data_IF_842240067459
#
_entry.id   IF_842240067459
#
_cell.length_a   1.000
_cell.length_b   1.000
_cell.length_c   1.000
_cell.angle_alpha   90.00
_cell.angle_beta   90.00
_cell.angle_gamma   90.00
#
_symmetry.space_group_name_H-M   'P 1'
#
loop_
_entity.id
_entity.type
_entity.pdbx_description
1 polymer ?
#
# COMPACT_ATOMS: atom_id res chain seq x y z
N UNK A 1 21.12 12.48 1.56
CA UNK A 1 19.95 11.79 1.32
C UNK A 1 19.68 10.36 2.53
N UNK A 2 18.52 10.81 3.31
CA UNK A 2 18.13 9.77 3.78
C UNK A 2 17.83 8.13 4.01
N UNK A 3 18.00 7.58 5.40
CA UNK A 3 18.49 6.00 5.28
C UNK A 3 17.34 5.38 4.29
N UNK A 4 15.70 6.00 4.59
CA UNK A 4 14.51 6.06 4.04
C UNK A 4 14.92 5.96 2.64
N UNK A 5 15.44 7.21 1.79
CA UNK A 5 15.55 7.27 0.40
C UNK A 5 16.44 6.09 -0.11
N UNK A 6 17.89 6.00 0.48
CA UNK A 6 19.05 5.29 -0.31
C UNK A 6 17.78 3.70 -0.11
N UNK A 7 17.06 3.50 0.93
CA UNK A 7 16.80 2.19 1.08
C UNK A 7 15.90 1.70 0.07
N UNK A 8 14.78 2.85 -0.65
CA UNK A 8 14.27 2.94 -1.55
C UNK A 8 14.55 3.27 -2.66
N UNK A 9 15.94 3.67 -2.73
CA UNK A 9 16.93 3.69 -4.21
C UNK A 9 17.04 2.74 -4.58
N UNK A 10 17.72 1.64 -3.66
CA UNK A 10 18.42 0.40 -3.76
C UNK A 10 17.09 -0.63 -4.25
N UNK A 11 15.98 -0.83 -3.48
CA UNK A 11 14.97 -1.71 -3.47
C UNK A 11 14.19 -1.53 -4.53
N UNK A 12 13.64 -0.17 -5.17
CA UNK A 12 12.94 0.10 -5.95
C UNK A 12 13.27 -0.94 -7.87
N UNK A 13 14.87 -1.09 -7.74
CA UNK A 13 15.65 -1.94 -8.88
C UNK A 13 15.21 -3.11 -8.46
N UNK A 14 15.01 -3.46 -7.74
CA UNK A 14 14.44 -5.36 -7.32
C UNK A 14 13.45 -5.58 -7.84
N UNK A 15 13.15 -7.20 -8.51
CA UNK A 15 11.98 -7.77 -9.56
C UNK A 15 11.13 -7.56 -8.37
N UNK A 16 9.97 -7.64 -8.38
CA UNK A 16 8.59 -7.24 -8.16
C UNK A 16 8.14 -9.24 -7.18
N UNK A 17 8.93 -9.60 -7.96
CA UNK A 17 8.72 -11.61 -6.82
C UNK A 17 9.73 -11.54 -5.93
N UNK A 18 11.05 -10.98 -5.94
CA UNK A 18 11.87 -10.94 -5.49
C UNK A 18 11.03 -10.46 -4.06
N UNK A 19 10.87 -8.93 -4.34
CA UNK A 19 10.14 -7.98 -2.86
C UNK A 19 9.13 -8.87 -2.40
N UNK A 20 8.21 -9.51 -3.21
CA UNK A 20 7.04 -9.90 -2.37
C UNK A 20 7.28 -10.81 -1.78
N UNK A 21 8.32 -11.97 -2.04
CA UNK A 21 8.58 -13.51 -1.26
C UNK A 21 9.72 -12.73 -0.20
N UNK A 22 10.73 -11.52 -0.04
CA UNK A 22 11.50 -11.45 1.05
C UNK A 22 10.15 -10.66 1.80
N UNK A 23 9.43 -9.72 1.67
CA UNK A 23 8.11 -9.41 2.46
C UNK A 23 7.58 -10.26 3.12
N UNK A 24 7.00 -11.74 2.42
CA UNK A 24 6.47 -12.59 2.58
C UNK A 24 7.37 -13.56 4.21
N UNK A 25 8.47 -13.66 3.51
CA UNK A 25 10.15 -14.33 4.57
C UNK A 25 9.88 -13.49 6.01
N UNK A 26 10.38 -12.36 6.14
CA UNK A 26 10.07 -11.24 6.87
C UNK A 26 8.65 -11.26 7.76
N UNK A 27 7.62 -10.97 6.75
CA UNK A 27 6.48 -11.53 7.80
C UNK A 27 6.05 -13.01 8.63
N UNK A 28 6.44 -13.95 8.06
CA UNK A 28 6.91 -14.82 8.93
C UNK A 28 7.62 -15.40 9.90
N UNK A 29 8.67 -14.34 9.68
CA UNK A 29 9.52 -14.46 10.79
C UNK A 29 9.33 -13.74 12.01
N UNK A 30 8.44 -12.74 11.54
CA UNK A 30 7.74 -11.81 12.69
C UNK A 30 6.66 -12.33 13.13
N UNK A 31 6.25 -13.41 12.84
CA UNK A 31 4.83 -13.73 12.88
C UNK A 31 4.05 -12.69 12.72
N UNK A 32 3.90 -11.60 11.96
CA UNK A 32 2.69 -11.06 11.36
C UNK A 32 2.14 -11.18 10.29
N UNK A 33 0.81 -10.85 10.04
CA UNK A 33 -0.08 -10.76 9.04
C UNK A 33 -0.25 -9.41 7.99
N UNK A 34 -0.72 -9.75 6.95
CA UNK A 34 -0.54 -8.63 6.14
C UNK A 34 -2.08 -8.63 5.29
N UNK A 35 -3.16 -7.33 5.56
CA UNK A 35 -4.08 -7.43 4.45
C UNK A 35 -3.86 -5.68 3.64
N UNK A 36 -4.20 -6.00 2.77
CA UNK A 36 -4.41 -4.79 1.46
C UNK A 36 -5.78 -3.81 1.07
N UNK A 37 -6.28 -2.70 1.15
CA UNK A 37 -6.58 -2.07 0.87
C UNK A 37 -6.59 -1.19 -0.86
N UNK A 38 -6.99 -1.27 -1.58
CA UNK A 38 -6.03 -1.04 -2.80
C UNK A 38 -7.49 0.06 -3.72
N UNK A 39 -7.51 1.04 -4.20
CA UNK A 39 -8.26 1.86 -4.58
C UNK A 39 -7.70 1.78 -6.40
N UNK A 40 -6.87 2.53 -6.70
CA UNK A 40 -6.31 2.64 -8.13
C UNK A 40 -5.76 1.63 -8.43
N UNK A 41 -5.10 0.84 -7.85
CA UNK A 41 -4.08 -0.65 -8.19
C UNK A 41 -5.44 -1.75 -8.46
N UNK A 42 -6.38 -1.57 -8.23
CA UNK A 42 -7.53 -2.10 -8.40
C UNK A 42 -7.28 -3.86 -8.26
N UNK A 43 -6.78 -4.16 -7.57
CA UNK A 43 -6.14 -5.63 -6.93
C UNK A 43 -4.85 -6.06 -7.81
N UNK A 44 -3.91 -4.91 -7.89
CA UNK A 44 -2.56 -5.75 -8.44
C UNK A 44 -1.52 -5.86 -7.06
N UNK A 45 -1.78 -4.98 -6.33
CA UNK A 45 -1.17 -5.04 -4.99
C UNK A 45 -1.57 -6.51 -4.09
N UNK A 46 -2.87 -7.17 -4.12
CA UNK A 46 -2.93 -8.49 -3.67
C UNK A 46 -2.71 -8.97 -4.49
N UNK A 47 -2.70 -9.54 -6.18
CA UNK A 47 -2.32 -10.15 -6.90
C UNK A 47 -0.60 -10.57 -6.63
N UNK A 48 -0.12 -9.35 -6.43
CA UNK A 48 1.24 -9.50 -6.39
C UNK A 48 1.90 -10.13 -5.33
N UNK A 49 1.06 -9.90 -4.24
CA UNK A 49 1.11 -11.13 -2.79
C UNK A 49 0.95 -12.24 -2.58
N UNK A 50 -0.16 -12.50 -3.35
CA UNK A 50 -0.67 -13.99 -3.91
C UNK A 50 0.69 -14.84 -5.09
N UNK A 51 0.90 -14.32 -5.25
CA UNK A 51 1.74 -14.86 -6.23
C UNK A 51 3.15 -15.25 -5.60
N UNK A 52 3.57 -14.85 -4.16
CA UNK A 52 4.62 -15.02 -3.81
C UNK A 52 4.76 -16.58 -3.03
N UNK A 53 5.24 -16.87 -2.24
CA UNK A 53 5.85 -18.36 -1.69
C UNK A 53 4.79 -18.45 -0.67
N UNK A 54 4.27 -19.10 -0.25
CA UNK A 54 3.54 -19.83 0.92
C UNK A 54 2.87 -18.62 1.87
N UNK A 55 2.09 -17.85 0.97
CA UNK A 55 1.06 -16.74 0.68
C UNK A 55 0.45 -16.73 1.46
N UNK A 56 -0.58 -17.96 1.98
CA UNK A 56 -1.80 -17.89 3.09
C UNK A 56 -0.86 -17.70 4.63
N UNK A 57 0.22 -18.05 4.99
CA UNK A 57 1.12 -17.77 6.12
C UNK A 57 1.12 -16.18 6.60
N UNK A 58 1.05 -15.50 5.74
CA UNK A 58 0.90 -14.04 5.83
C UNK A 58 0.18 -13.23 5.31
N UNK A 59 -0.87 -13.39 3.88
CA UNK A 59 -1.89 -12.52 3.51
C UNK A 59 -3.12 -13.55 3.57
N UNK A 60 -3.89 -13.22 4.22
CA UNK A 60 -5.27 -13.70 3.69
C UNK A 60 -6.44 -12.92 3.34
N UNK A 61 -6.31 -12.24 2.86
CA UNK A 61 -7.33 -10.53 2.40
C UNK A 61 -7.00 -9.84 2.21
N UNK A 62 -7.72 -8.89 1.26
CA UNK A 62 -7.26 -7.58 0.57
C UNK A 62 -9.21 -7.28 0.06
N UNK A 63 -8.68 -5.96 -0.12
CA UNK A 63 -9.97 -5.17 -0.30
C UNK A 63 -9.90 -4.36 -1.26
N UNK A 64 -10.70 -4.19 -2.37
CA UNK A 64 -10.49 -3.31 -3.42
C UNK A 64 -11.46 -2.58 -3.31
N UNK A 65 -11.25 -1.26 -3.17
CA UNK A 65 -12.70 -0.39 -2.63
C UNK A 65 -12.07 0.86 -3.16
N UNK A 66 -12.57 0.81 -4.67
CA UNK A 66 -12.67 1.87 -5.89
C UNK A 66 -13.36 2.91 -5.68
N UNK A 67 -14.29 2.53 -5.60
CA UNK A 67 -15.21 4.28 -5.03
C UNK A 67 -15.51 4.25 -3.74
N UNK A 68 -15.70 5.47 -3.41
CA UNK A 68 -15.71 6.31 -2.34
C UNK A 68 -16.97 5.48 -1.51
N UNK A 69 -18.27 5.10 -2.04
CA UNK A 69 -18.83 4.50 -1.34
C UNK A 69 -18.48 3.15 -0.72
N UNK A 70 -17.46 2.25 -1.73
CA UNK A 70 -17.06 0.97 -1.21
C UNK A 70 -16.08 1.31 0.08
N UNK A 71 -15.32 1.84 -0.49
CA UNK A 71 -14.49 2.34 0.71
C UNK A 71 -15.17 2.85 1.96
N UNK A 72 -16.71 3.18 2.24
CA UNK A 72 -17.14 3.56 3.49
C UNK A 72 -17.69 2.46 3.38
N UNK A 73 -18.36 1.64 2.95
CA UNK A 73 -18.94 0.42 3.22
C UNK A 73 -18.16 -0.72 3.86
N UNK A 74 -16.88 -0.84 3.06
CA UNK A 74 -16.25 -2.05 3.75
C UNK A 74 -14.77 -1.76 4.91
N UNK A 75 -14.73 -0.64 4.79
CA UNK A 75 -13.52 -0.19 5.58
C UNK A 75 -13.84 1.21 6.41
N UNK A 76 -15.10 0.93 6.50
CA UNK A 76 -15.56 2.26 6.99
C UNK A 76 -15.00 3.86 7.24
N UNK A 77 -14.61 4.10 6.14
CA UNK A 77 -13.93 5.41 5.91
C UNK A 77 -15.26 6.37 6.42
N UNK A 78 -14.34 7.73 6.73
CA UNK A 78 -15.62 8.72 6.84
C UNK A 78 -15.92 9.47 5.89
N UNK A 79 -17.21 9.09 6.11
CA UNK A 79 -17.87 10.12 4.77
C UNK A 79 -17.45 11.73 4.59
N UNK A 80 -17.27 12.21 5.76
CA UNK A 80 -17.19 13.75 5.77
C UNK A 80 -15.49 13.36 5.56
N UNK A 81 -14.44 13.00 6.12
CA UNK A 81 -13.01 12.83 5.66
C UNK A 81 -12.76 12.80 3.92
N UNK A 82 -13.73 11.85 3.19
CA UNK A 82 -14.18 12.06 1.53
C UNK A 82 -14.57 13.00 1.44
N UNK A 83 -15.53 13.82 2.09
CA UNK A 83 -15.90 15.32 1.75
C UNK A 83 -15.26 16.26 1.43
N UNK A 84 -14.39 16.09 2.72
CA UNK A 84 -12.96 17.18 3.33
C UNK A 84 -11.69 17.51 2.39
N UNK A 85 -11.30 15.95 2.16
CA UNK A 85 -10.13 15.74 1.79
C UNK A 85 -9.96 14.88 0.15
N UNK A 86 -10.97 14.34 -0.25
CA UNK A 86 -11.08 13.49 -1.09
C UNK A 86 -10.58 12.34 -1.12
N UNK A 87 -10.31 10.87 -1.95
CA UNK A 87 -10.03 9.55 -2.10
C UNK A 87 -9.00 10.08 -2.09
N UNK A 88 -8.05 10.41 -2.67
CA UNK A 88 -6.53 10.77 -3.06
C UNK A 88 -6.03 12.00 -1.81
N UNK A 89 -5.85 11.33 -0.44
CA UNK A 89 -5.56 12.14 0.59
C UNK A 89 -4.72 11.26 1.61
N UNK A 90 -3.69 11.80 2.93
CA UNK A 90 -3.29 11.59 4.08
C UNK A 90 -4.56 10.60 4.44
N UNK A 91 -5.38 11.41 4.68
CA UNK A 91 -6.36 10.99 5.69
C UNK A 91 -7.01 9.75 5.04
N UNK A 92 -7.72 9.49 3.99
CA UNK A 92 -8.12 8.74 3.15
C UNK A 92 -7.49 7.32 3.38
N UNK A 93 -6.11 7.16 2.93
CA UNK A 93 -5.30 6.21 3.17
C UNK A 93 -5.00 5.86 4.42
N UNK A 94 -5.03 6.58 5.65
CA UNK A 94 -4.60 6.45 6.67
C UNK A 94 -5.97 5.64 7.67
N UNK A 95 -7.06 5.75 7.10
CA UNK A 95 -8.49 5.22 7.52
C UNK A 95 -9.08 4.03 6.20
N UNK A 96 -8.54 3.83 5.46
CA UNK A 96 -8.41 2.78 4.82
C UNK A 96 -7.59 1.44 5.28
N UNK A 97 -6.05 2.03 5.69
CA UNK A 97 -4.91 0.76 5.93
C UNK A 97 -5.61 0.19 7.51
N UNK A 98 -5.85 1.63 8.62
CA UNK A 98 -6.71 0.92 9.89
C UNK A 98 -8.30 0.32 9.80
N UNK A 99 -8.79 0.68 8.90
CA UNK A 99 -10.54 0.14 8.70
C UNK A 99 -9.68 -1.18 7.80
N UNK A 100 -8.99 -1.33 6.84
CA UNK A 100 -8.71 -2.86 6.68
C UNK A 100 -8.24 -3.70 8.14
N UNK A 101 -6.89 -3.56 8.31
CA UNK A 101 -6.95 -4.10 9.47
C UNK A 101 -7.81 -5.02 10.44
N UNK A 102 -8.73 -3.45 10.89
CA UNK A 102 -10.00 -3.47 11.78
C UNK A 102 -11.02 -5.09 10.95
N UNK A 103 -10.96 -4.96 10.03
CA UNK A 103 -12.33 -5.48 9.29
C UNK A 103 -12.00 -6.97 9.24
N UNK A 104 -9.72 -6.88 8.56
CA UNK A 104 -9.52 -8.14 8.51
C UNK A 104 -9.45 -9.25 9.74
N UNK A 105 -8.87 -8.26 10.83
CA UNK A 105 -8.82 -8.84 11.68
C UNK A 105 -6.84 -9.17 11.87
N UNK A 106 -6.04 -9.08 10.47
CA UNK A 106 -4.81 -9.05 10.62
C UNK A 106 -3.82 -7.75 11.49
N UNK A 107 -2.19 -7.98 11.05
CA UNK A 107 -1.85 -7.30 12.04
C UNK A 107 -1.20 -5.92 11.02
N UNK A 108 -1.12 -5.74 9.86
CA UNK A 108 -0.64 -5.03 9.31
C UNK A 108 -1.71 -4.73 7.81
N UNK A 109 -1.84 -3.44 7.41
CA UNK A 109 -2.70 -2.75 6.85
C UNK A 109 -1.68 -2.03 5.81
N UNK A 110 -1.85 -2.13 4.22
CA UNK A 110 -1.09 -1.65 3.51
C UNK A 110 -2.48 -0.77 2.74
N UNK A 111 -2.79 0.42 2.51
CA UNK A 111 -3.75 1.52 1.76
C UNK A 111 -2.73 2.05 0.54
N UNK A 112 -3.48 1.86 -0.84
CA UNK A 112 -3.09 3.04 -1.57
C UNK A 112 -4.48 3.12 -2.51
N UNK A 113 -4.19 4.73 -2.93
CA UNK A 113 -4.99 5.38 -3.30
C UNK A 113 -4.53 6.96 -4.65
N UNK A 114 -4.97 6.66 -5.64
CA UNK A 114 -3.98 7.65 -6.07
C UNK A 114 -4.55 7.69 -7.55
N UNK A 115 -4.41 8.98 -8.46
CA UNK A 115 -4.94 9.08 -10.01
C UNK A 115 -3.60 8.23 -11.06
N UNK A 116 -3.84 6.83 -11.22
CA UNK A 116 -2.67 6.77 -12.11
C UNK A 116 -2.75 7.03 -13.44
N UNK A 117 -3.57 7.60 -13.79
CA UNK A 117 -3.71 8.69 -14.86
C UNK A 117 -4.79 7.63 -16.31
N UNK A 118 -5.22 8.43 -17.43
CA UNK A 118 -4.08 9.64 -17.76
C UNK A 118 -4.66 10.97 -16.96
N UNK A 119 -5.91 10.74 -16.75
CA UNK A 119 -6.27 12.26 -15.85
C UNK A 119 -5.71 12.53 -14.34
N UNK A 120 -5.71 13.29 -14.06
CA UNK A 120 -5.69 13.71 -12.51
C UNK A 120 -7.01 14.09 -11.85
N UNK A 121 -6.87 14.84 -10.82
CA UNK A 121 -7.84 15.25 -9.96
C UNK A 121 -8.56 16.33 -10.58
N UNK A 122 -9.67 16.28 -9.90
CA UNK A 122 -10.52 17.52 -10.22
C UNK A 122 -9.92 19.07 -9.42
N UNK A 123 -9.11 18.69 -8.40
CA UNK A 123 -8.71 19.67 -7.86
C UNK A 123 -7.70 20.19 -8.29
N UNK A 124 -6.88 19.62 -9.40
CA UNK A 124 -5.78 20.09 -9.89
C UNK A 124 -4.74 18.94 -9.33
N UNK A 125 -4.66 17.89 -9.06
CA UNK A 125 -4.00 16.71 -8.28
C UNK A 125 -3.47 16.38 -9.52
N UNK A 126 -1.89 15.89 -10.00
CA UNK A 126 -1.46 15.46 -11.52
C UNK A 126 -1.95 14.05 -11.28
N UNK A 127 -1.86 13.32 -12.48
CA UNK A 127 -1.65 12.25 -12.91
C UNK A 127 -0.39 11.20 -12.23
N UNK A 128 -0.49 10.15 -11.82
CA UNK A 128 0.88 10.35 -11.36
C UNK A 128 0.70 10.49 -9.53
N UNK A 129 0.07 10.80 -8.91
CA UNK A 129 0.09 11.14 -7.64
C UNK A 129 -0.62 9.95 -6.77
N UNK A 130 0.02 9.70 -5.63
CA UNK A 130 -0.42 8.19 -5.21
C UNK A 130 0.08 8.46 -3.97
N UNK A 131 -1.53 8.28 -3.20
CA UNK A 131 -1.09 8.28 -1.64
C UNK A 131 -0.85 6.89 -1.11
N UNK A 132 0.04 6.90 -0.24
CA UNK A 132 -0.02 4.92 0.67
C UNK A 132 -0.10 5.60 1.98
N UNK A 133 -0.33 4.43 2.92
CA UNK A 133 -0.86 4.11 4.05
C UNK A 133 -0.51 2.53 4.55
N UNK A 134 0.34 3.04 6.06
CA UNK A 134 0.91 1.62 6.60
C UNK A 134 0.40 1.65 7.53
N UNK A 135 -0.66 0.22 8.07
CA UNK A 135 -0.97 0.40 9.53
C UNK A 135 -0.15 -0.57 10.08
N UNK A 136 0.48 -0.47 11.31
CA UNK A 136 1.24 -1.21 12.44
C UNK A 136 0.96 -1.68 12.88
N UNK A 137 1.32 -2.85 13.67
CA UNK A 137 1.34 -2.69 15.06
C UNK A 137 1.32 -1.79 16.24
N UNK A 138 0.65 -1.76 17.25
CA UNK A 138 0.83 -0.42 18.34
C UNK A 138 0.50 1.08 17.75
N UNK A 139 -1.04 0.96 16.76
CA UNK A 139 -1.68 1.80 16.09
C UNK A 139 -0.36 2.90 15.70
N UNK A 140 0.13 2.78 15.35
CA UNK A 140 1.67 3.32 14.28
C UNK A 140 0.86 3.07 13.10
N UNK A 141 1.02 4.65 12.62
CA UNK A 141 0.21 4.68 10.80
C UNK A 141 1.42 5.68 10.20
N UNK A 142 2.09 5.18 9.05
CA UNK A 142 2.96 5.84 8.14
C UNK A 142 2.61 5.82 7.14
N UNK A 143 3.02 7.07 6.35
CA UNK A 143 1.56 7.86 5.16
C UNK A 143 3.08 8.39 4.12
N UNK A 144 2.88 8.35 3.11
CA UNK A 144 3.38 8.87 1.58
C UNK A 144 2.47 9.34 0.68
N UNK A 145 3.25 10.91 0.60
CA UNK A 145 2.87 10.86 -1.40
C UNK A 145 3.85 10.86 -2.49
N UNK A 146 3.32 10.05 -3.38
CA UNK A 146 4.77 9.69 -4.49
C UNK A 146 3.74 10.25 -5.93
N UNK A 147 5.05 11.01 -6.80
CA UNK A 147 4.63 11.12 -7.83
C UNK A 147 5.34 10.38 -8.71
N UNK A 148 4.58 9.42 -9.82
CA UNK A 148 5.39 8.13 -10.65
C UNK A 148 4.91 8.78 -12.08
N UNK A 149 6.10 8.49 -12.92
CA UNK A 149 6.01 8.65 -14.57
C UNK A 149 5.62 8.13 -14.94
N UNK A 150 5.43 7.94 -16.36
CA UNK A 150 4.71 7.04 -17.06
C UNK A 150 3.49 7.35 -17.45
N UNK A 151 3.06 6.13 -18.21
CA UNK A 151 1.31 5.74 -18.67
C UNK A 151 0.68 5.12 -17.42
N UNK A 152 -0.61 5.01 -17.40
CA UNK A 152 -1.46 4.48 -16.17
C UNK A 152 -0.44 3.15 -15.49
N UNK A 153 -0.53 2.09 -16.94
CA UNK A 153 0.12 1.20 -16.32
C UNK A 153 1.43 1.21 -15.16
N UNK A 154 2.46 1.93 -16.05
CA UNK A 154 3.66 2.11 -15.35
C UNK A 154 3.67 2.75 -13.83
N UNK A 155 2.52 3.72 -14.03
CA UNK A 155 2.39 4.20 -12.53
C UNK A 155 1.71 3.27 -11.15
N UNK A 156 1.12 2.26 -11.80
CA UNK A 156 0.29 1.27 -11.07
C UNK A 156 1.44 0.41 -10.93
N UNK A 157 1.97 -0.01 -11.64
CA UNK A 157 3.22 -0.99 -11.33
C UNK A 157 4.35 -0.26 -10.56
N UNK A 158 4.76 1.10 -10.65
CA UNK A 158 6.00 1.46 -9.69
C UNK A 158 4.76 1.54 -8.33
N UNK A 159 3.59 2.00 -8.32
CA UNK A 159 2.75 2.31 -7.02
C UNK A 159 2.95 0.98 -6.26
N UNK A 160 2.60 -0.58 -6.39
CA UNK A 160 2.83 -1.37 -5.71
C UNK A 160 4.07 -2.18 -5.68
N UNK A 161 5.28 -1.38 -6.44
CA UNK A 161 6.43 -1.80 -5.72
C UNK A 161 7.20 -0.57 -4.60
N UNK A 162 7.10 -0.18 -4.91
CA UNK A 162 6.70 1.03 -3.62
C UNK A 162 6.10 0.47 -2.67
N UNK A 163 4.72 0.36 -2.52
CA UNK A 163 3.76 -0.05 -1.65
C UNK A 163 5.10 -1.54 -0.36
N UNK A 164 5.47 -1.97 -1.08
CA UNK A 164 6.25 -3.54 -0.61
C UNK A 164 7.46 -2.81 -0.17
N UNK A 165 8.25 -2.24 -0.65
CA UNK A 165 9.52 -1.95 -0.56
C UNK A 165 9.19 -0.61 1.35
N UNK A 166 8.39 -0.21 1.06
CA UNK A 166 8.27 0.54 2.30
C UNK A 166 8.01 -0.10 3.49
N UNK A 167 6.87 -0.90 3.21
CA UNK A 167 6.67 -2.18 4.05
C UNK A 167 7.72 -2.94 4.63
N UNK A 168 8.60 -3.32 4.01
CA UNK A 168 10.30 -4.05 3.97
C UNK A 168 10.72 -2.84 4.73
N UNK A 169 11.02 -1.68 4.31
CA UNK A 169 12.17 -0.67 5.44
C UNK A 169 11.03 -0.38 6.63
N UNK A 170 9.76 -0.11 6.83
CA UNK A 170 9.03 0.05 8.30
C UNK A 170 9.69 -1.37 8.90
N UNK A 171 9.37 -2.34 8.14
CA UNK A 171 9.80 -3.52 9.27
C UNK A 171 10.99 -4.33 9.56
N UNK A 172 12.33 -2.98 9.61
CA UNK A 172 13.35 -3.33 9.62
C UNK A 172 14.09 -4.67 8.63
N UNK A 173 14.00 -4.52 7.58
CA UNK A 173 14.20 -5.66 6.79
C UNK A 173 16.12 -5.12 6.45
N UNK A 174 16.69 -6.33 6.85
CA UNK A 174 18.14 -5.86 6.20
C UNK A 174 18.46 -7.53 5.30
N UNK A 175 18.56 -7.41 4.14
CA UNK A 175 19.76 -8.47 3.28
C UNK A 175 20.55 -9.66 3.60
N UNK A 176 21.56 -8.93 5.00
CA UNK A 176 22.35 -9.32 5.78
C UNK A 176 22.11 -10.56 7.12
N UNK A 177 20.38 -10.23 6.95
CA UNK A 177 19.76 -10.77 8.31
C UNK A 177 19.22 -12.05 8.07
N UNK A 178 19.67 -13.34 6.61
CA UNK A 178 19.53 -14.13 6.41
C UNK A 178 20.69 -15.47 6.33
#
# INVERSE_FOLDING_TARGET
MTTEQQFCQQFMEKPLDFLANELGDLLKSKKLRLTTAESCTGGLLGSTLCAAKDTPSFFGSGFITFTDEAKMTLLNVNPETLAKHTAVSKATVEEMATGAVRVSGEDIGIAVSGYGGPDGGEDGTPAGSVWFGWALPGNNVYTSLQHFEGDCTEVLAQAVKYAIVMLLFRLGYSPDSQ
#
